data_IF_319293531470
#
_entry.id   IF_319293531470
#
_cell.length_a   1.000
_cell.length_b   1.000
_cell.length_c   1.000
_cell.angle_alpha   90.00
_cell.angle_beta   90.00
_cell.angle_gamma   90.00
#
_symmetry.space_group_name_H-M   'P 1'
#
loop_
_entity.id
_entity.type
_entity.pdbx_description
1 polymer ?
#
# COMPACT_ATOMS: atom_id res chain seq x y z
N UNK A 1 2.63 22.56 -15.50
CA UNK A 1 3.37 21.57 -14.14
C UNK A 1 2.04 21.62 -13.63
N UNK A 2 1.27 20.88 -13.29
CA UNK A 2 -0.47 21.27 -12.23
C UNK A 2 -0.19 22.14 -10.89
N UNK A 3 0.72 21.88 -10.37
CA UNK A 3 1.29 22.29 -9.00
C UNK A 3 1.81 23.43 -9.28
N UNK A 4 2.10 24.04 -10.43
CA UNK A 4 2.68 25.45 -10.56
C UNK A 4 1.26 26.47 -11.12
N UNK A 5 0.46 25.83 -11.51
CA UNK A 5 -0.92 26.20 -12.09
C UNK A 5 -1.40 26.82 -10.75
N UNK A 6 -1.82 25.84 -10.12
CA UNK A 6 -2.63 25.71 -8.25
C UNK A 6 -2.18 26.90 -7.54
N UNK A 7 -0.54 27.06 -7.79
CA UNK A 7 0.04 28.21 -7.34
C UNK A 7 0.53 29.76 -7.12
N UNK A 8 0.31 29.49 -8.88
CA UNK A 8 -0.11 30.89 -9.41
C UNK A 8 -1.66 31.59 -9.46
N UNK A 9 -2.11 30.57 -9.00
CA UNK A 9 -3.48 30.64 -8.80
C UNK A 9 -3.98 31.12 -7.59
N UNK A 10 -3.18 31.17 -6.56
CA UNK A 10 -2.79 31.50 -5.36
C UNK A 10 -3.99 30.38 -4.22
N UNK A 11 -4.20 29.06 -4.55
CA UNK A 11 -4.55 27.86 -4.05
C UNK A 11 -3.78 27.93 -3.17
N UNK A 12 -4.00 27.51 -1.52
CA UNK A 12 -3.72 26.76 -0.69
C UNK A 12 -4.23 26.00 0.24
N UNK A 13 -4.04 24.61 0.93
CA UNK A 13 -3.13 23.83 0.71
C UNK A 13 -3.16 23.67 -1.53
N UNK A 14 -2.05 23.40 -1.44
CA UNK A 14 -2.05 22.17 -2.64
C UNK A 14 -1.26 20.53 -2.37
N UNK A 15 -2.42 19.59 -2.69
CA UNK A 15 -1.73 18.20 -2.14
C UNK A 15 -1.34 17.72 -3.35
N UNK A 16 -0.42 17.56 -3.44
CA UNK A 16 0.58 16.68 -4.17
C UNK A 16 0.51 15.03 -4.10
N UNK A 17 -0.21 13.93 -4.84
CA UNK A 17 -0.18 12.86 -4.48
C UNK A 17 0.90 11.77 -5.03
N UNK A 18 1.73 11.04 -4.48
CA UNK A 18 2.42 10.20 -5.22
C UNK A 18 4.17 10.01 -5.22
N UNK A 19 5.00 9.28 -5.38
CA UNK A 19 6.17 9.88 -5.70
C UNK A 19 6.62 10.76 -6.25
N UNK A 20 5.99 10.25 -7.55
CA UNK A 20 7.05 11.16 -9.12
C UNK A 20 6.38 12.38 -8.79
N UNK A 21 5.58 13.33 -7.70
CA UNK A 21 5.27 14.42 -7.57
C UNK A 21 6.48 15.39 -6.56
N UNK A 22 7.77 14.43 -6.06
CA UNK A 22 8.47 15.34 -5.33
C UNK A 22 9.30 16.28 -5.77
N UNK A 23 10.25 15.72 -7.29
CA UNK A 23 10.88 16.73 -7.68
C UNK A 23 10.12 18.34 -8.47
N UNK A 24 9.05 17.95 -8.80
CA UNK A 24 8.41 19.40 -9.18
C UNK A 24 7.80 19.59 -8.00
N UNK A 25 7.19 19.04 -7.01
CA UNK A 25 6.54 20.19 -5.72
C UNK A 25 7.57 20.73 -4.64
N UNK A 26 8.89 20.25 -5.11
CA UNK A 26 10.08 20.78 -4.27
C UNK A 26 10.89 22.25 -4.95
N UNK A 27 10.85 22.01 -6.45
CA UNK A 27 11.20 23.24 -7.12
C UNK A 27 9.71 24.46 -7.03
N UNK A 28 8.41 24.43 -7.18
CA UNK A 28 7.25 24.75 -7.16
C UNK A 28 7.19 25.05 -5.57
N UNK A 29 7.68 24.46 -4.59
CA UNK A 29 6.92 25.25 -3.36
C UNK A 29 8.60 26.30 -2.63
N UNK A 30 9.53 25.78 -3.16
CA UNK A 30 10.30 27.28 -2.95
C UNK A 30 10.38 28.32 -3.75
N UNK A 31 9.65 28.42 -5.02
CA UNK A 31 9.18 29.25 -5.37
C UNK A 31 8.18 30.39 -4.87
N UNK A 32 7.54 29.63 -4.24
CA UNK A 32 5.88 29.97 -3.65
C UNK A 32 5.78 29.97 -1.86
N UNK A 33 6.66 31.05 -0.81
CA UNK A 33 6.93 30.34 0.16
C UNK A 33 5.79 30.53 1.56
N UNK A 34 4.73 31.52 0.62
CA UNK A 34 3.44 32.02 1.28
C UNK A 34 2.42 30.73 1.07
N UNK A 35 2.82 29.57 -0.08
CA UNK A 35 1.54 28.96 -0.07
C UNK A 35 1.83 27.52 0.65
N UNK A 36 1.43 26.87 1.22
CA UNK A 36 1.23 25.69 2.02
C UNK A 36 1.09 24.42 0.76
N UNK A 37 2.40 23.70 0.74
CA UNK A 37 2.07 22.51 -0.24
C UNK A 37 1.96 21.04 1.34
N UNK A 38 1.13 19.83 0.48
CA UNK A 38 1.51 18.70 1.17
C UNK A 38 1.72 17.72 0.24
N UNK A 39 2.61 16.75 0.38
CA UNK A 39 3.13 15.75 -0.54
C UNK A 39 2.87 14.56 -0.02
N UNK A 40 2.06 13.63 -0.68
CA UNK A 40 1.70 12.10 -0.17
C UNK A 40 2.47 11.06 -0.92
N UNK A 41 3.29 10.17 0.49
CA UNK A 41 4.47 8.71 -0.35
C UNK A 41 5.86 9.15 -0.67
N UNK A 42 6.10 10.70 -0.13
CA UNK A 42 7.53 11.23 -0.44
C UNK A 42 7.75 12.35 0.81
N UNK A 43 8.93 12.52 1.18
CA UNK A 43 8.88 13.48 2.01
C UNK A 43 10.20 14.57 1.19
N UNK A 44 9.34 15.91 1.33
CA UNK A 44 10.41 16.98 0.63
C UNK A 44 10.79 18.20 1.90
N UNK A 45 11.77 18.36 2.78
CA UNK A 45 12.05 19.35 3.46
C UNK A 45 11.71 20.82 3.30
N UNK A 46 10.92 21.28 2.97
CA UNK A 46 10.75 22.66 3.18
C UNK A 46 9.88 23.31 4.19
N UNK A 47 10.06 24.71 4.25
CA UNK A 47 9.31 25.52 5.46
C UNK A 47 8.08 25.58 5.60
N UNK A 48 7.51 25.27 3.72
CA UNK A 48 6.11 25.44 3.50
C UNK A 48 5.37 24.00 3.26
N UNK A 49 6.24 23.07 3.42
CA UNK A 49 5.68 21.69 2.90
C UNK A 49 5.52 20.63 4.11
N UNK A 50 4.17 20.18 3.98
CA UNK A 50 3.94 18.80 4.84
C UNK A 50 4.43 18.00 4.24
N UNK A 51 4.58 16.75 4.65
CA UNK A 51 5.42 15.04 3.87
C UNK A 51 4.41 14.53 4.87
N UNK A 52 3.70 13.58 3.92
CA UNK A 52 2.70 12.28 4.96
C UNK A 52 3.31 10.93 4.11
N UNK A 53 3.96 10.54 4.52
CA UNK A 53 4.29 9.01 4.38
C UNK A 53 3.84 7.89 5.66
N UNK A 54 3.46 7.13 4.88
CA UNK A 54 2.93 5.52 5.63
C UNK A 54 3.75 4.78 5.61
N UNK A 55 3.46 3.17 7.23
CA UNK A 55 4.28 2.70 7.60
C UNK A 55 3.50 0.95 6.86
N UNK A 56 3.83 1.13 5.46
CA UNK A 56 3.30 0.17 4.29
C UNK A 56 3.08 -1.48 5.05
N UNK A 57 4.26 -1.58 5.01
CA UNK A 57 4.71 -3.13 5.59
C UNK A 57 4.41 -3.48 6.43
N UNK A 58 3.87 -2.62 7.97
CA UNK A 58 2.93 -2.85 8.94
C UNK A 58 1.97 -3.36 8.77
N UNK A 59 1.17 -2.66 7.93
CA UNK A 59 -0.21 -3.50 7.22
C UNK A 59 -0.12 -4.59 6.10
N UNK A 60 0.75 -4.85 5.37
CA UNK A 60 1.37 -5.71 4.25
C UNK A 60 1.48 -6.82 4.80
N UNK A 61 2.34 -6.53 6.22
CA UNK A 61 2.65 -7.75 7.33
C UNK A 61 1.13 -8.80 7.38
N UNK A 62 0.06 -8.02 8.36
CA UNK A 62 -1.23 -8.80 8.25
C UNK A 62 -2.09 -9.28 7.19
N UNK A 63 -1.64 -8.69 5.90
CA UNK A 63 -2.24 -9.30 4.94
C UNK A 63 -1.49 -10.43 4.64
N UNK A 64 -0.41 -10.41 4.60
CA UNK A 64 0.44 -11.73 4.48
C UNK A 64 0.41 -12.41 5.40
N UNK A 65 0.02 -12.42 6.72
CA UNK A 65 -0.26 -13.64 7.24
C UNK A 65 -1.59 -13.93 7.52
N UNK A 66 -3.02 -13.02 6.90
CA UNK A 66 -3.99 -13.39 6.49
C UNK A 66 -4.04 -14.31 5.05
N UNK A 67 -2.81 -14.01 4.17
CA UNK A 67 -2.61 -15.04 2.99
C UNK A 67 -1.93 -16.29 3.28
N UNK A 68 -0.88 -16.17 4.19
CA UNK A 68 -0.70 -17.61 4.41
C UNK A 68 -1.59 -18.73 5.57
N UNK A 69 -2.83 -18.05 6.23
CA UNK A 69 -3.54 -18.93 6.67
C UNK A 69 -4.66 -19.21 5.93
N UNK A 70 -4.71 -18.99 4.78
CA UNK A 70 -5.71 -19.05 4.10
C UNK A 70 -5.56 -19.88 2.77
N UNK A 71 -4.16 -19.60 2.46
CA UNK A 71 -3.39 -20.45 1.32
C UNK A 71 -3.72 -22.15 1.90
N UNK A 72 -3.83 -22.75 0.91
CA UNK A 72 -4.20 -24.27 0.92
C UNK A 72 -2.84 -25.13 0.06
N UNK A 73 -2.04 -24.00 -0.86
CA UNK A 73 -1.00 -24.75 -1.35
C UNK A 73 0.39 -24.55 -0.50
N UNK A 74 -0.02 -23.41 0.21
CA UNK A 74 0.92 -22.96 1.05
C UNK A 74 2.04 -22.03 -0.36
N UNK A 75 1.92 -21.91 -1.12
CA UNK A 75 2.05 -20.59 -2.40
C UNK A 75 1.52 -19.63 -2.67
N UNK A 76 1.84 -18.51 -2.42
CA UNK A 76 1.59 -17.13 -2.15
C UNK A 76 2.04 -16.60 -3.35
N UNK A 77 1.43 -15.65 -4.41
CA UNK A 77 1.92 -14.77 -4.70
C UNK A 77 2.04 -13.15 -4.53
N UNK A 78 2.64 -12.18 -4.58
CA UNK A 78 3.28 -10.69 -5.09
C UNK A 78 3.29 -10.31 -6.52
N UNK A 79 2.40 -9.11 -6.49
CA UNK A 79 2.83 -8.05 -7.93
C UNK A 79 2.40 -6.74 -7.53
N UNK A 80 3.93 -6.21 -7.97
CA UNK A 80 4.14 -5.02 -7.89
C UNK A 80 3.92 -3.80 -8.96
N UNK A 81 3.32 -2.89 -9.08
CA UNK A 81 3.68 -1.83 -10.03
C UNK A 81 4.85 -1.43 -10.61
N UNK A 82 5.71 -0.18 -10.15
CA UNK A 82 6.66 -0.04 -10.69
C UNK A 82 7.77 -0.37 -9.34
N UNK A 83 8.97 -1.08 -10.26
CA UNK A 83 9.98 -1.54 -9.42
C UNK A 83 10.82 -0.28 -9.01
N UNK A 84 10.06 0.09 -7.27
CA UNK A 84 11.00 1.23 -6.63
C UNK A 84 10.70 0.85 -5.26
N UNK A 85 11.96 1.32 -4.20
CA UNK A 85 11.29 0.90 -2.88
C UNK A 85 10.20 0.96 -1.99
N UNK A 86 9.82 2.37 -2.46
CA UNK A 86 8.28 1.80 -1.96
C UNK A 86 7.18 0.72 -2.37
N UNK A 87 7.58 -0.30 -3.28
CA UNK A 87 7.13 -1.15 -3.53
C UNK A 87 7.47 -2.28 -3.08
N UNK A 88 9.25 -2.28 -2.82
CA UNK A 88 9.35 -3.47 -2.19
C UNK A 88 9.53 -3.44 -1.03
N UNK A 89 8.88 -2.36 -0.26
CA UNK A 89 8.43 -2.35 1.16
C UNK A 89 7.27 -3.06 1.67
N UNK A 90 6.34 -2.22 0.67
CA UNK A 90 5.17 -3.53 0.86
C UNK A 90 5.28 -4.88 0.73
N UNK A 91 5.96 -5.43 -0.38
CA UNK A 91 6.51 -6.74 -0.90
C UNK A 91 7.07 -7.63 0.65
N UNK A 92 8.34 -6.93 0.52
CA UNK A 92 9.03 -7.47 2.26
C UNK A 92 7.90 -7.08 3.65
N UNK A 93 7.11 -6.29 3.80
CA UNK A 93 6.57 -6.56 4.82
C UNK A 93 5.54 -7.78 4.74
N UNK A 94 4.52 -7.47 3.39
CA UNK A 94 4.16 -9.26 3.15
C UNK A 94 4.55 -10.55 3.34
N UNK A 95 6.02 -10.82 2.65
CA UNK A 95 6.99 -11.97 2.66
C UNK A 95 6.94 -12.34 4.25
N UNK A 96 7.12 -11.30 5.26
CA UNK A 96 7.39 -11.60 6.46
C UNK A 96 6.48 -11.88 7.26
N UNK A 97 5.36 -11.02 7.06
CA UNK A 97 3.86 -11.93 7.38
C UNK A 97 3.02 -13.21 6.87
N UNK A 98 3.61 -13.58 5.49
CA UNK A 98 3.85 -14.69 4.93
C UNK A 98 4.37 -15.88 5.84
N UNK A 99 5.47 -15.37 6.12
CA UNK A 99 6.86 -16.07 6.96
C UNK A 99 6.29 -16.60 8.20
N UNK A 100 5.52 -15.37 8.91
CA UNK A 100 5.07 -15.22 10.13
C UNK A 100 4.21 -16.55 10.79
N UNK A 101 2.95 -16.80 9.33
CA UNK A 101 2.21 -17.95 9.82
C UNK A 101 2.80 -19.40 9.13
N UNK A 102 3.45 -18.74 8.32
CA UNK A 102 3.77 -20.14 7.56
C UNK A 102 5.85 -20.30 6.86
N UNK A 103 6.27 -20.19 7.90
CA UNK A 103 7.91 -20.72 7.75
C UNK A 103 8.13 -20.86 6.36
N UNK A 104 7.27 -21.91 6.06
CA UNK A 104 7.78 -22.86 4.31
C UNK A 104 7.17 -22.48 3.43
N UNK A 105 6.35 -21.31 3.58
CA UNK A 105 5.35 -21.13 1.96
C UNK A 105 6.75 -20.57 1.22
N UNK A 106 6.06 -20.55 -0.16
CA UNK A 106 7.03 -20.04 -1.20
C UNK A 106 6.34 -19.16 -1.68
N UNK A 107 7.00 -18.15 -1.99
CA UNK A 107 6.71 -16.71 -2.48
C UNK A 107 7.27 -16.21 -3.54
N UNK A 108 6.35 -16.07 -4.68
CA UNK A 108 6.16 -15.45 -5.64
C UNK A 108 6.60 -13.88 -6.25
N UNK A 109 7.24 -13.21 -6.71
CA UNK A 109 7.36 -11.64 -6.43
C UNK A 109 7.56 -11.24 -7.83
N UNK A 110 6.94 -10.84 -8.72
CA UNK A 110 7.26 -9.92 -10.47
C UNK A 110 6.58 -8.38 -9.78
N UNK A 111 7.87 -7.84 -10.51
CA UNK A 111 7.07 -6.24 -10.58
C UNK A 111 6.94 -6.42 -12.20
N UNK A 112 5.53 -5.13 -12.50
CA UNK A 112 5.14 -5.03 -13.50
C UNK A 112 6.16 -4.44 -14.29
N UNK A 113 6.86 -3.46 -14.06
CA UNK A 113 8.28 -2.60 -15.31
C UNK A 113 8.59 -1.81 -14.22
N UNK A 114 9.31 -0.91 -14.75
CA UNK A 114 10.68 -0.19 -14.20
C UNK A 114 9.60 1.33 -14.39
N UNK A 115 9.19 1.74 -14.97
CA UNK A 115 8.69 2.84 -15.65
C UNK A 115 7.54 3.17 -15.01
N UNK A 116 6.75 4.68 -15.10
CA UNK A 116 5.31 4.59 -14.82
C UNK A 116 4.19 4.26 -15.61
N UNK A 117 4.41 3.46 -16.74
CA UNK A 117 3.81 2.55 -17.43
C UNK A 117 2.77 1.21 -16.74
N UNK A 118 3.65 0.94 -15.60
CA UNK A 118 3.77 -0.17 -15.27
C UNK A 118 2.46 0.07 -13.85
N UNK A 119 2.32 1.14 -13.78
CA UNK A 119 0.98 1.75 -13.01
C UNK A 119 -0.77 1.42 -13.50
N UNK A 120 -0.66 1.29 -14.86
CA UNK A 120 -1.56 1.09 -15.77
C UNK A 120 -1.72 0.23 -16.89
N UNK A 121 -1.36 -1.00 -16.67
CA UNK A 121 -1.37 -2.05 -17.40
C UNK A 121 -1.87 -2.79 -17.03
N UNK A 122 -3.48 -3.16 -16.83
CA UNK A 122 -3.91 -3.95 -16.06
C UNK A 122 -4.19 -5.66 -17.12
N UNK A 123 -3.61 -5.60 -18.49
CA UNK A 123 -3.37 -6.76 -19.18
C UNK A 123 -1.99 -7.66 -18.39
N UNK A 124 -0.75 -6.71 -18.18
CA UNK A 124 0.57 -7.30 -17.96
C UNK A 124 0.04 -7.85 -16.35
N UNK A 125 -0.05 -6.57 -15.74
CA UNK A 125 -0.69 -7.36 -14.35
C UNK A 125 -1.30 -9.10 -14.17
N UNK A 126 -2.65 -9.03 -15.22
CA UNK A 126 -3.01 -10.36 -15.08
C UNK A 126 -2.31 -11.58 -15.25
N UNK A 127 -1.59 -11.28 -17.15
CA UNK A 127 -0.43 -12.40 -17.41
C UNK A 127 0.61 -12.70 -15.88
N UNK A 128 1.22 -11.55 -15.02
CA UNK A 128 1.70 -12.33 -13.69
C UNK A 128 1.24 -12.71 -13.31
N UNK A 129 0.26 -12.25 -12.51
CA UNK A 129 -1.19 -13.27 -11.91
C UNK A 129 -1.35 -14.56 -12.65
N UNK A 130 -1.59 -14.93 -13.41
CA UNK A 130 -1.53 -16.35 -14.45
C UNK A 130 -0.36 -16.77 -14.22
N UNK A 131 0.48 -16.75 -14.58
CA UNK A 131 1.81 -17.13 -14.21
C UNK A 131 2.23 -17.65 -12.91
N UNK A 132 1.61 -16.89 -11.79
CA UNK A 132 2.12 -17.21 -10.70
C UNK A 132 1.20 -18.61 -9.59
N UNK A 133 -0.14 -18.30 -10.65
CA UNK A 133 -1.51 -19.27 -10.49
C UNK A 133 -0.74 -20.73 -11.39
N UNK A 134 -0.61 -20.81 -12.11
CA UNK A 134 0.10 -21.39 -13.00
C UNK A 134 1.24 -22.54 -12.24
N UNK A 135 1.85 -21.73 -11.02
CA UNK A 135 3.09 -22.31 -10.43
C UNK A 135 2.55 -22.73 -8.96
N UNK A 136 1.10 -22.66 -9.08
CA UNK A 136 0.33 -23.09 -7.80
C UNK A 136 0.50 -21.84 -6.64
N UNK A 137 0.32 -20.70 -7.08
CA UNK A 137 -0.13 -19.77 -5.90
C UNK A 137 -1.91 -19.39 -5.97
N UNK A 138 -2.37 -19.52 -5.03
CA UNK A 138 -3.78 -19.56 -4.10
C UNK A 138 -3.88 -17.94 -3.66
N UNK A 139 -3.44 -17.59 -3.59
CA UNK A 139 -3.30 -16.08 -3.05
C UNK A 139 -2.43 -15.14 -3.81
N UNK A 140 -2.95 -14.04 -4.40
CA UNK A 140 -2.51 -12.88 -4.77
C UNK A 140 -2.56 -11.63 -4.28
N UNK A 141 -1.90 -10.82 -3.71
CA UNK A 141 -1.22 -9.51 -3.38
C UNK A 141 -1.39 -8.91 -4.39
N UNK A 142 -1.35 -7.38 -4.85
CA UNK A 142 -1.42 -6.83 -5.44
C UNK A 142 -1.22 -5.46 -4.86
N UNK A 143 0.46 -4.76 -5.25
CA UNK A 143 0.81 -3.00 -5.10
C UNK A 143 1.10 -2.56 -6.32
N UNK A 144 -0.08 -2.73 -7.29
CA UNK A 144 0.07 -2.03 -8.61
C UNK A 144 -0.71 -1.07 -9.26
N UNK A 145 -1.46 -0.20 -8.13
CA UNK A 145 -2.41 0.68 -8.89
C UNK A 145 -3.19 0.20 -10.01
N UNK A 146 -3.39 0.93 -10.85
CA UNK A 146 -4.87 0.27 -11.65
C UNK A 146 -4.15 -1.01 -12.11
N UNK A 147 -2.99 -1.12 -12.57
CA UNK A 147 -2.49 -2.61 -13.12
C UNK A 147 -3.28 -3.99 -12.56
N UNK A 148 -3.33 -3.33 -10.69
CA UNK A 148 -3.63 -4.73 -9.86
C UNK A 148 -4.91 -4.72 -10.15
N UNK A 149 -6.03 -4.20 -10.95
CA UNK A 149 -7.67 -4.55 -10.92
C UNK A 149 -7.22 -5.83 -12.08
N UNK A 150 -6.02 -5.90 -13.07
CA UNK A 150 -5.48 -7.12 -13.71
C UNK A 150 -5.28 -8.63 -12.90
N UNK A 151 -4.74 -7.98 -11.95
CA UNK A 151 -4.33 -9.39 -11.07
C UNK A 151 -5.36 -10.11 -9.96
N UNK A 152 -6.62 -8.78 -9.73
CA UNK A 152 -7.76 -9.36 -9.26
C UNK A 152 -8.55 -10.07 -9.86
N UNK A 153 -8.63 -9.86 -10.67
CA UNK A 153 -9.76 -10.50 -12.42
C UNK A 153 -8.84 -11.97 -12.07
N UNK A 154 -7.61 -11.79 -12.82
CA UNK A 154 -6.95 -13.24 -13.08
C UNK A 154 -7.07 -14.06 -11.94
N UNK A 155 -6.76 -14.07 -11.02
CA UNK A 155 -7.41 -14.49 -9.28
C UNK A 155 -8.46 -15.27 -9.53
N UNK A 156 -9.84 -14.13 -9.35
CA UNK A 156 -11.40 -14.28 -9.38
C UNK A 156 -11.81 -15.39 -10.62
N UNK A 157 -10.74 -15.31 -11.77
CA UNK A 157 -11.61 -16.27 -12.99
C UNK A 157 -10.87 -17.19 -12.79
N UNK A 158 -10.08 -17.85 -12.37
CA UNK A 158 -8.97 -18.64 -11.88
C UNK A 158 -9.69 -19.67 -10.31
N UNK A 159 -10.42 -18.68 -9.97
CA UNK A 159 -11.02 -19.19 -8.38
C UNK A 159 -10.37 -19.13 -7.49
N UNK A 160 -8.80 -18.12 -7.85
CA UNK A 160 -8.35 -18.28 -6.57
C UNK A 160 -8.53 -16.77 -5.92
N UNK A 161 -7.59 -16.46 -4.76
CA UNK A 161 -7.91 -15.28 -4.32
C UNK A 161 -6.83 -14.49 -4.39
N UNK A 162 -7.48 -12.95 -4.12
CA UNK A 162 -6.74 -12.33 -4.75
C UNK A 162 -6.75 -10.56 -3.37
N UNK A 163 -5.60 -10.21 -3.31
CA UNK A 163 -5.96 -9.52 -1.65
C UNK A 163 -5.58 -7.53 -2.63
N UNK A 164 -6.37 -6.94 -2.54
CA UNK A 164 -6.27 -5.46 -2.75
C UNK A 164 -5.25 -4.73 -1.67
N UNK A 165 -5.32 -3.53 -2.54
CA UNK A 165 -4.89 -2.62 -2.16
C UNK A 165 -5.19 -0.72 -1.83
N UNK A 166 -4.13 0.03 -1.31
CA UNK A 166 -4.59 0.98 -0.84
C UNK A 166 -6.21 1.48 -0.44
N UNK A 167 -7.02 1.25 -0.87
CA UNK A 167 -8.59 1.22 -0.70
C UNK A 167 -9.04 -0.36 -0.97
N UNK A 168 -10.53 0.29 0.04
CA UNK A 168 -11.58 -1.35 -0.24
C UNK A 168 -11.70 -1.60 -1.52
N UNK A 169 -11.35 -2.28 -1.77
CA UNK A 169 -11.19 -3.57 -3.25
C UNK A 169 -12.46 -4.77 -3.35
N UNK A 170 -12.47 -4.72 -2.05
CA UNK A 170 -13.36 -6.34 -1.49
C UNK A 170 -14.40 -6.61 -2.84
N UNK A 171 -15.50 -5.36 -2.60
CA UNK A 171 -16.22 -5.03 -3.46
C UNK A 171 -15.77 -5.67 -5.17
N UNK A 172 -14.73 -5.44 -6.15
CA UNK A 172 -14.42 -6.01 -7.33
C UNK A 172 -15.35 -7.00 -7.76
N UNK A 173 -14.61 -8.47 -7.13
CA UNK A 173 -14.90 -9.61 -7.09
C UNK A 173 -15.28 -10.15 -5.33
N UNK A 174 -16.57 -9.90 -5.55
CA UNK A 174 -17.42 -10.55 -3.92
C UNK A 174 -16.54 -11.90 -3.79
N UNK A 175 -16.73 -12.36 -2.94
CA UNK A 175 -16.28 -13.82 -2.25
C UNK A 175 -14.81 -14.49 -2.88
N UNK A 176 -13.90 -13.44 -3.76
CA UNK A 176 -12.49 -14.12 -4.56
C UNK A 176 -11.62 -12.61 -4.00
N UNK A 177 -11.85 -11.38 -3.55
CA UNK A 177 -10.88 -10.85 -2.54
C UNK A 177 -10.89 -10.85 -1.35
N UNK A 178 -10.08 -11.57 -0.92
CA UNK A 178 -9.67 -12.12 0.55
C UNK A 178 -9.45 -10.86 1.59
N UNK A 179 -9.08 -10.08 1.47
CA UNK A 179 -8.76 -8.71 1.90
C UNK A 179 -8.38 -7.65 0.97
N UNK A 180 -8.50 -6.39 1.15
CA UNK A 180 -7.67 -5.37 0.80
C UNK A 180 -6.67 -5.04 2.19
N UNK A 181 -5.16 -4.49 1.71
CA UNK A 181 -4.62 -3.54 2.46
C UNK A 181 -4.66 -2.38 2.51
N UNK A 182 -5.23 -1.79 3.44
CA UNK A 182 -5.43 0.25 3.16
C UNK A 182 -4.28 0.78 3.57
N UNK A 183 -4.77 1.90 3.00
CA UNK A 183 -3.54 2.81 3.09
C UNK A 183 -4.49 4.12 3.19
N UNK A 184 -4.72 4.59 4.05
CA UNK A 184 -5.66 5.77 4.25
C UNK A 184 -5.52 7.57 3.71
N UNK A 185 -4.76 7.58 2.44
CA UNK A 185 -4.63 8.73 1.71
C UNK A 185 -5.72 9.63 1.73
N UNK A 186 -6.76 9.38 1.33
CA UNK A 186 -7.90 9.90 2.56
C UNK A 186 -7.91 10.85 2.99
N UNK A 187 -7.67 9.78 4.75
CA UNK A 187 -7.34 10.59 6.08
C UNK A 187 -6.20 11.61 5.65
N UNK A 188 -5.13 11.75 4.90
CA UNK A 188 -3.83 12.19 4.65
C UNK A 188 -4.49 13.35 4.17
N UNK A 189 -5.17 13.86 3.51
CA UNK A 189 -5.76 14.55 2.49
C UNK A 189 -6.62 15.12 3.06
N UNK A 190 -7.64 14.84 3.40
CA UNK A 190 -8.80 15.76 4.11
C UNK A 190 -7.92 15.76 5.23
N UNK A 191 -6.95 15.53 6.18
CA UNK A 191 -6.48 16.17 7.41
C UNK A 191 -5.85 17.34 6.94
N UNK A 192 -5.11 17.05 5.43
CA UNK A 192 -4.08 18.53 5.83
C UNK A 192 -4.90 19.83 5.61
N UNK A 193 -6.07 19.45 4.30
CA UNK A 193 -7.13 20.25 4.55
C UNK A 193 -7.98 20.98 5.72
N UNK A 194 -7.81 20.08 6.72
CA UNK A 194 -8.73 20.42 7.92
C UNK A 194 -7.77 21.42 8.72
N UNK A 195 -6.43 20.75 8.92
CA UNK A 195 -5.32 21.60 9.81
C UNK A 195 -5.37 23.01 8.66
N UNK A 196 -5.34 22.95 7.59
CA UNK A 196 -5.17 24.35 7.41
C UNK A 196 -6.22 25.47 7.03
N UNK A 197 -7.88 24.78 7.24
CA UNK A 197 -8.80 25.59 7.54
C UNK A 197 -9.01 25.92 9.03
N UNK A 198 -8.29 25.28 9.94
CA UNK A 198 -8.20 25.43 11.29
C UNK A 198 -7.49 26.02 11.49
N UNK A 199 -6.38 26.57 10.71
CA UNK A 199 -5.32 27.30 11.00
C UNK A 199 -4.28 27.01 11.96
N UNK A 200 -4.02 25.26 12.01
CA UNK A 200 -2.83 24.00 12.46
C UNK A 200 -1.97 23.37 11.74
N UNK A 201 -2.18 23.75 10.34
CA UNK A 201 -1.56 22.75 9.61
C UNK A 201 0.22 23.82 9.78
N UNK A 202 1.34 22.78 9.50
CA UNK A 202 2.28 22.75 9.90
C UNK A 202 3.74 22.01 8.56
N UNK A 203 4.34 22.53 8.25
CA UNK A 203 5.40 21.61 7.86
C UNK A 203 5.75 20.97 8.82
N UNK A 204 6.58 19.83 8.17
CA UNK A 204 7.23 18.58 8.23
C UNK A 204 6.59 16.97 8.22
N UNK A 205 7.43 16.31 8.75
CA UNK A 205 7.48 15.30 7.97
C UNK A 205 5.86 14.41 9.27
N UNK A 206 5.06 13.45 8.71
CA UNK A 206 4.07 12.74 9.46
C UNK A 206 4.33 11.11 9.03
N UNK A 207 4.20 10.63 9.91
CA UNK A 207 4.47 9.10 9.48
C UNK A 207 3.36 8.23 10.12
N UNK A 208 2.34 7.82 8.98
CA UNK A 208 1.19 7.10 9.08
C UNK A 208 1.15 5.78 9.32
N UNK A 209 1.22 4.82 10.42
CA UNK A 209 1.56 3.10 10.46
C UNK A 209 -0.03 2.93 11.29
N UNK A 210 0.09 1.60 11.57
CA UNK A 210 -0.62 0.72 12.37
C UNK A 210 -1.77 1.54 13.61
N UNK A 211 -0.15 2.22 14.60
CA UNK A 211 -0.69 2.98 15.38
C UNK A 211 -1.57 4.10 15.18
N UNK A 212 -1.30 5.17 13.75
CA UNK A 212 -2.20 6.20 14.24
C UNK A 212 -3.46 5.67 12.88
N UNK A 213 -4.03 4.61 12.97
CA UNK A 213 -4.84 3.88 12.00
C UNK A 213 -4.84 4.46 10.62
N UNK A 214 -3.37 4.62 9.74
CA UNK A 214 -3.01 5.14 8.17
C UNK A 214 -2.81 4.14 7.44
N UNK A 215 -3.09 2.85 8.12
CA UNK A 215 -2.93 1.77 7.62
C UNK A 215 -3.54 0.49 8.09
N UNK A 216 -3.98 -0.38 7.62
CA UNK A 216 -5.16 -1.78 8.19
C UNK A 216 -4.87 -2.60 7.11
N UNK A 217 -6.48 -3.17 7.20
CA UNK A 217 -6.81 -4.23 6.60
C UNK A 217 -8.44 -4.34 6.44
N UNK A 218 -9.08 -4.59 5.06
CA UNK A 218 -9.81 -4.70 5.02
C UNK A 218 -10.91 -5.90 5.69
N UNK A 219 -12.54 -5.81 6.23
CA UNK A 219 -13.40 -7.06 6.35
C UNK A 219 -14.87 -5.70 6.68
N UNK A 220 -15.46 -6.75 5.35
CA UNK A 220 -16.27 -6.25 5.21
C UNK A 220 -17.94 -7.77 4.90
N UNK A 221 -19.03 -7.04 4.26
CA UNK A 221 -20.02 -7.81 3.50
C UNK A 221 -19.17 -8.67 2.45
N UNK A 222 -18.56 -8.34 1.74
CA UNK A 222 -18.08 -8.77 0.34
C UNK A 222 -16.61 -10.24 0.32
N UNK A 223 -15.89 -10.18 1.86
CA UNK A 223 -15.05 -10.98 1.81
C UNK A 223 -15.31 -11.88 3.35
N UNK A 224 -16.48 -11.32 4.14
CA UNK A 224 -16.62 -11.73 5.81
C UNK A 224 -16.72 -13.29 6.19
N UNK A 225 -17.01 -13.66 4.70
CA UNK A 225 -17.39 -15.53 4.59
C UNK A 225 -15.85 -16.10 4.56
N UNK A 226 -14.75 -15.38 3.83
CA UNK A 226 -13.15 -15.69 3.52
C UNK A 226 -12.62 -15.95 4.54
N UNK A 227 -12.70 -15.39 5.62
CA UNK A 227 -11.66 -14.58 6.74
C UNK A 227 -12.48 -15.08 7.99
N UNK A 228 -11.95 -16.83 8.22
CA UNK A 228 -12.45 -17.30 9.50
C UNK A 228 -11.85 -16.55 10.71
N UNK A 229 -12.26 -17.52 12.16
CA UNK A 229 -12.35 -16.57 13.22
C UNK A 229 -11.04 -16.45 13.68
N UNK A 230 -10.00 -17.44 13.00
CA UNK A 230 -9.00 -18.03 13.50
C UNK A 230 -8.22 -16.69 13.03
N UNK A 231 -7.74 -16.49 11.33
CA UNK A 231 -7.69 -15.48 10.67
C UNK A 231 -7.48 -14.11 11.59
N UNK A 232 -9.31 -13.77 11.60
CA UNK A 232 -8.84 -12.39 12.19
C UNK A 232 -8.32 -12.28 13.44
N UNK A 233 -8.38 -13.31 14.51
CA UNK A 233 -7.81 -13.32 15.88
C UNK A 233 -6.26 -12.74 15.76
N UNK A 234 -5.52 -13.98 14.22
CA UNK A 234 -4.00 -13.66 14.01
C UNK A 234 -3.74 -12.48 13.39
N UNK A 235 -4.48 -11.78 12.69
CA UNK A 235 -4.39 -10.10 12.22
C UNK A 235 -4.36 -9.19 13.02
N UNK A 236 -5.50 -9.55 14.49
CA UNK A 236 -5.84 -8.64 15.58
C UNK A 236 -4.65 -8.80 16.99
N UNK A 237 -4.23 -9.57 16.67
CA UNK A 237 -3.07 -10.10 17.60
C UNK A 237 -1.67 -9.53 16.83
N UNK A 238 -1.62 -9.58 15.43
CA UNK A 238 -0.02 -9.30 15.25
C UNK A 238 -0.32 -7.66 15.30
N UNK A 239 -1.49 -7.53 14.63
CA UNK A 239 -1.71 -5.46 15.08
C UNK A 239 -1.42 -4.89 16.19
N UNK A 240 -2.23 -6.09 17.48
CA UNK A 240 -1.53 -4.99 18.42
C UNK A 240 -0.33 -5.51 18.77
N UNK A 241 0.17 -6.28 18.76
CA UNK A 241 2.14 -6.80 18.78
C UNK A 241 2.62 -5.52 18.24
N UNK A 242 2.67 -5.48 16.73
CA UNK A 242 3.60 -4.48 16.12
C UNK A 242 3.25 -2.87 16.50
N UNK A 243 2.02 -2.77 17.42
CA UNK A 243 2.04 -1.09 17.94
C UNK A 243 2.25 -1.56 19.31
N UNK A 244 2.88 -2.46 20.10
CA UNK A 244 3.08 -2.58 21.05
C UNK A 244 5.30 -2.65 20.75
N UNK A 245 5.28 -2.79 19.71
CA UNK A 245 6.64 -3.08 19.06
C UNK A 245 7.06 -4.82 19.52
N UNK A 246 6.78 -5.32 19.86
CA UNK A 246 6.66 -6.89 20.25
C UNK A 246 7.30 -7.69 18.84
N UNK A 247 6.38 -6.98 17.81
CA UNK A 247 6.44 -7.51 16.74
C UNK A 247 6.94 -6.66 15.90
N UNK A 248 8.20 -6.19 15.42
CA UNK A 248 9.16 -5.08 14.61
C UNK A 248 8.81 -5.75 12.89
N UNK A 249 8.15 -5.12 12.40
CA UNK A 249 7.72 -5.41 10.80
C UNK A 249 9.03 -4.56 10.11
N UNK A 250 10.29 -5.26 9.24
CA UNK A 250 11.53 -4.71 8.93
C UNK A 250 10.77 -3.99 7.86
N UNK A 251 11.85 -2.44 7.96
CA UNK A 251 11.33 -1.23 6.37
C UNK A 251 12.13 -1.56 5.67
N UNK A 252 12.11 -2.05 4.50
CA UNK A 252 12.99 -2.49 3.22
C UNK A 252 13.20 -1.14 2.67
N UNK A 253 12.99 0.46 3.19
CA UNK A 253 13.38 1.73 2.83
C UNK A 253 14.93 1.59 3.84
N UNK A 254 15.04 0.93 5.05
CA UNK A 254 15.88 1.50 5.92
C UNK A 254 17.32 0.94 5.39
N UNK A 255 17.23 -0.43 4.37
CA UNK A 255 18.71 -1.47 4.20
C UNK A 255 18.66 -1.07 2.60
N UNK A 256 17.45 -1.11 1.73
CA UNK A 256 17.17 -2.01 0.80
C UNK A 256 17.08 -3.35 0.48
N UNK A 257 17.10 -4.23 1.73
CA UNK A 257 17.20 -5.90 1.79
C UNK A 257 15.81 -5.91 2.46
N UNK A 258 15.26 -7.51 2.08
CA UNK A 258 14.09 -7.95 2.47
C UNK A 258 14.69 -8.79 3.49
N UNK A 259 15.34 -8.83 4.37
CA UNK A 259 15.82 -9.39 5.63
C UNK A 259 14.78 -10.33 6.25
N UNK A 260 15.09 -11.81 6.29
CA UNK A 260 14.01 -12.76 6.96
C UNK A 260 14.23 -13.04 7.94
#
# INVERSE_FOLDING_TARGET
LQVREFARDGHSPIIAVGFSQATALQKVAAEFPNLKFTIIDMVVELPNVQSVVFKEHEASYLVGLIASLASKTNKVGFVGGMDIPLIRKFACGYVQGVKAGKKDAEIFQNMTGSTPAAWNDPVKGGELAKSQIDRGADVIYHAAGGTGIGVLRAAADAGKLGIGVDSNQNMLHPGKVLTSMLKRVDVAAYTSFKEARDGTWKPGVSVLGLKEDGVGWALDDNNKALITPEMKAAADKARADIIAGTVKVHDYMSDQKCTM
#
